data_IF_462764548523
#
_entry.id   IF_462764548523
#
_cell.length_a   1.000
_cell.length_b   1.000
_cell.length_c   1.000
_cell.angle_alpha   90.00
_cell.angle_beta   90.00
_cell.angle_gamma   90.00
#
_symmetry.space_group_name_H-M   'P 1'
#
loop_
_entity.id
_entity.type
_entity.pdbx_description
1 polymer ?
#
# COMPACT_ATOMS: atom_id res chain seq x y z
N UNK A 1 3.59 -16.94 7.40
CA UNK A 1 2.52 -17.89 8.02
C UNK A 1 1.33 -17.33 7.21
N UNK A 2 0.58 -16.53 7.18
CA UNK A 2 -1.02 -16.53 6.65
C UNK A 2 -0.41 -17.09 4.70
N UNK A 3 0.36 -16.87 4.31
CA UNK A 3 0.28 -17.19 2.63
C UNK A 3 0.30 -19.17 3.00
N UNK A 4 1.21 -19.70 3.82
CA UNK A 4 1.34 -20.80 4.09
C UNK A 4 0.15 -21.59 4.48
N UNK A 5 -0.18 -21.06 5.44
CA UNK A 5 -1.68 -21.35 5.96
C UNK A 5 -2.86 -21.33 4.74
N UNK A 6 -2.64 -20.13 3.97
CA UNK A 6 -4.27 -20.29 2.88
C UNK A 6 -4.28 -21.53 2.44
N UNK A 7 -2.85 -22.02 1.38
CA UNK A 7 -2.38 -23.35 1.00
C UNK A 7 -3.19 -24.14 1.50
N UNK A 8 -3.01 -24.90 2.52
CA UNK A 8 -4.10 -26.08 2.95
C UNK A 8 -5.52 -25.62 3.10
N UNK A 9 -6.38 -24.31 3.65
CA UNK A 9 -7.27 -23.88 2.93
C UNK A 9 -7.57 -23.99 1.70
N UNK A 10 -7.27 -23.45 0.69
CA UNK A 10 -7.63 -23.01 -0.49
C UNK A 10 -6.75 -23.49 -1.65
N UNK A 11 -6.95 -23.89 -2.46
CA UNK A 11 -5.81 -24.25 -3.70
C UNK A 11 -5.68 -22.97 -4.93
N UNK A 12 -4.73 -21.98 -4.08
CA UNK A 12 -4.50 -20.75 -5.20
C UNK A 12 -3.15 -20.82 -5.49
N UNK A 13 -2.97 -20.65 -7.28
CA UNK A 13 -1.89 -20.72 -7.93
C UNK A 13 -1.41 -18.94 -7.89
N UNK A 14 -0.08 -18.81 -7.54
CA UNK A 14 0.24 -17.84 -7.15
C UNK A 14 0.35 -17.84 -8.98
N UNK A 15 -0.14 -16.68 -9.73
CA UNK A 15 0.24 -16.11 -10.99
C UNK A 15 1.61 -15.55 -11.43
N UNK A 16 2.07 -14.83 -10.20
CA UNK A 16 3.58 -13.98 -10.62
C UNK A 16 4.35 -14.08 -9.22
N UNK A 17 4.71 -15.01 -8.68
CA UNK A 17 5.34 -14.97 -7.62
C UNK A 17 6.81 -14.42 -7.13
N UNK A 18 7.52 -13.98 -8.52
CA UNK A 18 8.01 -13.07 -8.32
C UNK A 18 8.44 -11.14 -7.80
N UNK A 19 7.54 -11.48 -9.10
CA UNK A 19 6.36 -9.88 -8.58
C UNK A 19 5.26 -9.74 -7.47
N UNK A 20 4.98 -11.28 -6.90
CA UNK A 20 4.42 -11.00 -5.66
C UNK A 20 5.68 -10.37 -4.76
N UNK A 21 6.76 -11.13 -4.64
CA UNK A 21 8.15 -10.57 -4.07
C UNK A 21 8.58 -9.30 -3.66
N UNK A 22 7.95 -9.13 -5.10
CA UNK A 22 8.71 -7.54 -4.96
C UNK A 22 7.83 -6.27 -5.01
N UNK A 23 5.87 -6.45 -4.94
CA UNK A 23 5.67 -5.60 -4.45
C UNK A 23 5.67 -5.72 -2.57
N UNK A 24 5.68 -6.95 -2.22
CA UNK A 24 5.96 -7.21 -0.73
C UNK A 24 6.65 -6.45 -0.18
N UNK A 25 7.75 -6.57 -0.58
CA UNK A 25 9.10 -5.96 -0.52
C UNK A 25 9.33 -4.34 -0.50
N UNK A 26 8.38 -3.80 -1.46
CA UNK A 26 8.05 -2.27 -1.85
C UNK A 26 7.06 -2.07 -1.25
N UNK A 27 6.08 -2.71 -0.77
CA UNK A 27 4.93 -2.34 0.32
C UNK A 27 5.63 -2.23 1.85
N UNK A 28 6.27 -3.22 1.98
CA UNK A 28 6.82 -3.43 3.56
C UNK A 28 8.01 -2.36 3.76
N UNK A 29 9.14 -2.17 3.04
CA UNK A 29 10.05 -0.55 2.83
C UNK A 29 9.07 0.69 3.12
N UNK A 30 7.98 0.88 2.03
CA UNK A 30 7.96 2.23 1.34
C UNK A 30 6.67 2.29 3.32
N UNK A 31 5.62 1.58 3.57
CA UNK A 31 4.80 1.55 4.74
C UNK A 31 5.75 1.99 6.09
N UNK A 32 6.72 1.18 6.42
CA UNK A 32 8.14 1.01 7.43
C UNK A 32 8.52 2.41 7.56
N UNK A 33 9.18 2.70 6.16
CA UNK A 33 9.77 4.74 6.13
C UNK A 33 8.32 5.38 6.38
N UNK A 34 7.23 5.33 6.29
CA UNK A 34 5.97 6.00 6.04
C UNK A 34 5.74 5.77 7.95
N UNK A 35 5.65 4.54 8.37
CA UNK A 35 5.61 4.47 10.13
C UNK A 35 6.53 5.30 11.09
N UNK A 36 7.86 4.79 10.47
CA UNK A 36 9.03 6.23 10.80
C UNK A 36 9.29 7.38 10.98
N UNK A 37 8.47 7.80 9.88
CA UNK A 37 7.76 9.62 9.54
C UNK A 37 7.18 9.78 10.67
N UNK A 38 6.12 9.02 11.04
CA UNK A 38 4.78 9.34 12.32
C UNK A 38 5.21 9.07 13.44
N UNK A 39 6.27 8.17 13.45
CA UNK A 39 7.07 8.04 14.87
C UNK A 39 7.96 9.14 15.41
N UNK A 40 8.63 9.74 14.44
CA UNK A 40 9.55 10.97 14.43
C UNK A 40 8.22 12.11 14.87
N UNK A 41 7.37 12.31 14.33
CA UNK A 41 6.38 13.03 14.09
C UNK A 41 5.58 13.26 15.61
N UNK A 42 5.08 12.31 15.90
CA UNK A 42 4.33 11.87 16.65
C UNK A 42 4.43 12.18 18.34
N UNK A 43 4.28 13.86 19.10
CA UNK A 43 4.97 14.19 20.32
C UNK A 43 4.58 13.11 21.56
N UNK A 44 3.68 12.10 21.38
CA UNK A 44 3.23 11.12 22.48
C UNK A 44 2.27 10.13 21.72
N UNK A 45 2.18 9.03 22.56
CA UNK A 45 1.41 7.71 22.36
C UNK A 45 0.31 7.86 21.46
N UNK A 46 -0.56 8.98 22.14
CA UNK A 46 -2.06 8.98 21.66
C UNK A 46 -1.80 9.32 20.13
N UNK A 47 -0.93 10.11 20.09
CA UNK A 47 -0.70 10.96 18.26
C UNK A 47 -0.96 10.05 17.32
N UNK A 48 0.44 8.80 17.89
CA UNK A 48 1.15 7.88 16.96
C UNK A 48 -0.25 6.72 16.80
N UNK A 49 -1.16 6.44 17.33
CA UNK A 49 -2.09 5.31 17.77
C UNK A 49 -3.22 6.24 17.13
N UNK A 50 -3.51 7.65 17.24
CA UNK A 50 -4.56 8.30 16.20
C UNK A 50 -4.64 7.65 14.61
N UNK A 51 -3.40 8.46 13.95
CA UNK A 51 -3.12 8.17 12.47
C UNK A 51 -3.37 7.07 12.04
N UNK A 52 -3.13 5.90 12.70
CA UNK A 52 -3.41 4.40 11.79
C UNK A 52 -4.91 4.25 11.66
N UNK A 53 -4.95 4.75 12.76
CA UNK A 53 -6.99 3.98 13.26
C UNK A 53 -7.61 5.70 11.95
N UNK A 54 -7.66 6.72 12.26
CA UNK A 54 -8.09 7.77 11.35
C UNK A 54 -7.77 8.26 10.14
N UNK A 55 -6.82 7.69 9.79
CA UNK A 55 -6.06 7.80 8.16
C UNK A 55 -5.66 6.94 7.56
N UNK A 56 -4.73 5.73 8.69
CA UNK A 56 -4.34 4.70 7.48
C UNK A 56 -5.53 3.62 7.10
N UNK A 57 -6.35 3.60 8.06
CA UNK A 57 -7.62 2.61 7.74
C UNK A 57 -8.46 2.85 6.57
N UNK A 58 -8.93 4.24 6.79
CA UNK A 58 -10.00 4.56 6.04
C UNK A 58 -8.99 4.83 4.32
N UNK A 59 -7.92 5.07 4.17
CA UNK A 59 -7.31 5.01 3.15
C UNK A 59 -7.15 3.70 3.03
N UNK A 60 -6.79 2.54 3.47
CA UNK A 60 -6.75 0.89 3.10
C UNK A 60 -8.22 0.83 2.74
N UNK A 61 -9.11 1.02 3.66
CA UNK A 61 -10.48 0.61 2.59
C UNK A 61 -10.94 1.54 1.40
N UNK A 62 -10.89 2.87 1.35
CA UNK A 62 -10.75 3.57 0.10
C UNK A 62 -9.87 3.04 -0.83
N UNK A 63 -9.26 2.26 -0.71
CA UNK A 63 -8.03 1.60 -1.20
C UNK A 63 -8.41 0.63 -2.53
N UNK A 64 -9.40 0.36 -2.19
CA UNK A 64 -10.09 -1.02 -2.76
C UNK A 64 -9.60 -1.99 -2.40
N UNK A 65 -9.15 -3.08 -1.39
CA UNK A 65 -8.51 -3.46 -0.58
C UNK A 65 -10.06 -5.04 -0.64
N UNK A 66 -10.97 -4.32 -0.50
CA UNK A 66 -12.23 -5.66 -0.31
C UNK A 66 -12.89 -5.36 -1.74
N UNK A 67 -12.84 -4.24 -2.70
CA UNK A 67 -13.32 -4.39 -3.95
C UNK A 67 -12.24 -3.97 -4.94
N UNK A 68 -12.88 -4.05 -6.18
CA UNK A 68 -12.33 -3.23 -7.07
C UNK A 68 -12.81 -1.69 -7.96
N UNK A 69 -11.73 -1.14 -7.90
CA UNK A 69 -11.81 0.21 -8.51
C UNK A 69 -13.34 0.42 -9.22
N UNK A 70 -13.57 0.12 -9.79
CA UNK A 70 -14.61 -0.15 -11.28
C UNK A 70 -15.94 -0.34 -10.61
N UNK A 71 -16.39 -0.66 -9.43
CA UNK A 71 -17.62 -0.78 -8.89
C UNK A 71 -17.81 0.50 -8.53
N UNK A 72 -16.98 1.39 -8.46
CA UNK A 72 -16.93 2.46 -7.31
C UNK A 72 -17.69 3.52 -8.74
N UNK A 73 -18.76 4.96 -7.92
CA UNK A 73 -19.01 5.50 -8.55
C UNK A 73 -17.93 6.53 -9.31
N UNK A 74 -17.82 7.69 -10.63
CA UNK A 74 -16.95 7.56 -11.43
C UNK A 74 -16.14 9.10 -10.25
N UNK A 75 -16.97 9.68 -9.32
CA UNK A 75 -16.31 10.38 -8.40
C UNK A 75 -15.05 10.09 -7.15
N UNK A 76 -15.84 8.75 -7.11
CA UNK A 76 -15.21 8.26 -5.63
C UNK A 76 -13.73 7.44 -6.70
N UNK A 77 -14.01 7.10 -7.85
CA UNK A 77 -13.08 6.27 -8.30
C UNK A 77 -11.92 7.44 -8.74
N UNK A 78 -12.12 8.78 -9.18
CA UNK A 78 -11.15 9.76 -8.93
C UNK A 78 -10.41 9.71 -7.83
N UNK A 79 -11.47 10.12 -6.32
CA UNK A 79 -10.52 10.44 -5.51
C UNK A 79 -9.69 8.90 -4.96
N UNK A 80 -10.16 7.45 -5.35
CA UNK A 80 -9.50 6.40 -4.81
C UNK A 80 -7.98 6.37 -5.62
N UNK A 81 -7.80 6.77 -6.84
CA UNK A 81 -6.96 7.41 -7.43
C UNK A 81 -5.45 8.36 -7.27
N UNK A 82 -5.86 8.68 -6.18
CA UNK A 82 -4.95 9.61 -5.43
C UNK A 82 -4.52 9.03 -4.61
N UNK A 83 -4.86 7.85 -3.80
CA UNK A 83 -4.74 7.05 -2.62
C UNK A 83 -3.83 6.35 -3.33
N UNK A 84 -2.41 6.07 -2.46
CA UNK A 84 -1.13 5.27 -3.14
C UNK A 84 -1.45 3.76 -2.56
N UNK A 85 -2.02 3.80 -1.42
CA UNK A 85 -2.68 2.01 -1.21
C UNK A 85 -3.32 1.35 -2.63
N UNK A 86 -3.89 1.81 -3.18
CA UNK A 86 -4.56 1.53 -4.81
C UNK A 86 -4.19 1.13 -5.04
N UNK A 87 -2.43 1.29 -5.83
CA UNK A 87 -1.66 0.75 -6.71
C UNK A 87 -0.84 -0.45 -6.36
N UNK A 88 -0.68 -0.38 -4.60
CA UNK A 88 0.00 -1.33 -4.03
C UNK A 88 -0.79 -2.41 -3.76
N UNK A 89 -2.70 -2.08 -3.69
CA UNK A 89 -3.57 -3.27 -3.46
C UNK A 89 -3.73 -3.78 -4.94
N UNK A 90 -3.41 -2.81 -5.97
CA UNK A 90 -3.62 -3.61 -7.17
C UNK A 90 -2.50 -4.59 -8.00
N UNK A 91 -1.71 -4.05 -7.64
CA UNK A 91 -0.11 -4.74 -8.03
C UNK A 91 -0.30 -6.14 -7.13
N UNK A 92 -0.56 -6.22 -6.35
CA UNK A 92 -0.79 -7.19 -5.05
C UNK A 92 -1.74 -8.49 -5.53
N UNK A 93 -2.73 -7.59 -6.19
CA UNK A 93 -4.13 -8.69 -6.87
C UNK A 93 -3.32 -9.17 -8.61
N UNK A 94 -2.92 -8.35 -9.18
CA UNK A 94 -2.40 -9.04 -9.99
C UNK A 94 -1.17 -9.76 -9.95
N UNK A 95 -0.46 -9.84 -9.10
CA UNK A 95 0.01 -10.98 -8.83
C UNK A 95 0.15 -12.25 -8.02
N UNK A 96 -1.45 -12.10 -7.49
CA UNK A 96 -1.64 -13.35 -6.93
C UNK A 96 -2.98 -14.02 -8.00
N UNK A 97 -3.78 -13.34 -8.56
CA UNK A 97 -5.07 -13.63 -9.36
C UNK A 97 -4.57 -13.16 -11.31
N UNK A 98 -3.61 -12.69 -11.24
CA UNK A 98 -3.54 -12.25 -13.27
C UNK A 98 -3.64 -10.91 -13.43
N UNK A 99 -5.23 -10.20 -12.43
CA UNK A 99 -6.01 -9.46 -12.50
C UNK A 99 -5.77 -8.20 -12.21
N UNK A 100 -5.35 -7.37 -12.71
CA UNK A 100 -5.23 -5.75 -12.42
C UNK A 100 -6.46 -4.98 -12.64
N UNK A 101 -6.73 -4.15 -11.28
CA UNK A 101 -7.90 -2.56 -11.20
C UNK A 101 -7.15 -1.67 -11.93
N UNK A 102 -5.59 -1.35 -12.32
CA UNK A 102 -4.85 -0.48 -12.71
C UNK A 102 -3.41 -1.05 -13.57
N UNK A 103 -2.87 -0.59 -14.02
CA UNK A 103 -1.85 -1.22 -15.02
C UNK A 103 -0.79 -0.96 -14.12
N UNK A 104 -0.13 -2.51 -14.30
CA UNK A 104 0.74 -2.85 -13.22
C UNK A 104 2.12 -1.85 -13.00
N UNK A 105 2.71 -2.05 -14.44
CA UNK A 105 3.77 -0.27 -14.25
C UNK A 105 3.41 0.57 -13.85
N UNK A 106 2.30 1.31 -13.75
CA UNK A 106 1.63 2.86 -13.12
C UNK A 106 1.50 2.34 -11.66
N UNK A 107 1.08 0.98 -11.24
CA UNK A 107 0.97 1.05 -10.40
C UNK A 107 2.34 0.54 -9.39
N UNK A 108 3.47 -0.02 -9.96
CA UNK A 108 4.89 -0.03 -9.44
C UNK A 108 5.76 1.36 -9.60
N UNK A 109 5.07 1.93 -10.98
CA UNK A 109 5.61 3.63 -10.66
C UNK A 109 5.41 4.43 -9.60
N UNK A 110 4.21 4.52 -9.21
CA UNK A 110 3.40 5.52 -7.98
C UNK A 110 4.13 4.59 -6.63
N UNK A 111 4.17 3.44 -6.70
CA UNK A 111 4.50 2.89 -5.16
C UNK A 111 6.05 3.20 -5.47
N UNK A 112 6.81 2.97 -6.18
CA UNK A 112 8.24 3.89 -6.14
C UNK A 112 8.12 5.04 -6.01
N UNK A 113 7.10 6.26 -6.23
CA UNK A 113 6.94 7.56 -6.18
C UNK A 113 6.92 7.85 -4.61
N UNK A 114 5.79 7.32 -4.11
CA UNK A 114 5.71 7.13 -2.96
C UNK A 114 6.77 6.63 -2.19
N UNK A 115 7.24 5.93 -2.59
CA UNK A 115 8.76 5.65 -1.76
C UNK A 115 9.92 6.51 -1.70
N UNK A 116 10.17 7.26 -2.87
CA UNK A 116 10.99 8.14 -2.65
C UNK A 116 10.50 9.63 -1.93
N UNK A 117 9.30 9.24 -1.71
CA UNK A 117 8.78 11.08 -1.44
C UNK A 117 8.95 10.22 0.12
N UNK A 118 8.52 9.41 0.80
CA UNK A 118 8.86 9.27 2.01
C UNK A 118 10.65 8.91 2.16
N UNK A 119 11.37 8.85 1.64
CA UNK A 119 12.80 9.40 1.24
C UNK A 119 13.16 10.53 1.38
N UNK A 120 12.65 11.19 0.70
CA UNK A 120 12.92 12.38 0.51
C UNK A 120 12.59 13.22 1.68
N UNK A 121 11.38 12.50 2.54
CA UNK A 121 10.78 13.45 3.92
C UNK A 121 11.75 12.94 4.88
N UNK A 122 11.81 11.81 5.09
CA UNK A 122 13.13 11.35 5.89
C UNK A 122 14.29 12.35 6.04
N UNK A 123 14.87 11.66 4.86
CA UNK A 123 16.57 13.08 4.51
C UNK A 123 16.25 14.19 4.64
N UNK A 124 15.04 15.15 5.07
CA UNK A 124 14.55 16.37 5.22
C UNK A 124 14.62 16.46 6.86
N UNK A 125 13.84 15.84 7.51
CA UNK A 125 13.82 15.55 8.97
C UNK A 125 15.42 15.78 9.97
N UNK A 126 15.95 14.06 9.22
CA UNK A 126 17.04 14.52 9.23
C UNK A 126 18.37 15.42 9.20
N UNK A 127 17.79 16.26 8.23
CA UNK A 127 19.04 17.64 7.99
C UNK A 127 18.46 18.43 9.02
N UNK A 128 17.24 18.79 9.05
CA UNK A 128 16.41 20.05 10.05
C UNK A 128 16.27 19.50 11.30
N UNK A 129 16.70 18.12 11.86
CA UNK A 129 17.11 17.86 13.02
C UNK A 129 18.20 18.13 13.73
#
# INVERSE_FOLDING_TARGET
IMLATARLFVPFEIAHPFAMLGFLLLTAITFSLFGFIIGVWADGFEKLQIIPLMIITPLTFLGGTFYSIKMLPPFWQGVTLFNPVVYLVSGFRWAFYGVADVNVGISAAMTMVFLAVCLVVVRWIFKTG
#
